data_IF_788418688241
#
_entry.id   IF_788418688241
#
_cell.length_a   1.000
_cell.length_b   1.000
_cell.length_c   1.000
_cell.angle_alpha   90.00
_cell.angle_beta   90.00
_cell.angle_gamma   90.00
#
_symmetry.space_group_name_H-M   'P 1'
#
loop_
_entity.id
_entity.type
_entity.pdbx_description
1 polymer ?
#
# COMPACT_ATOMS: atom_id res chain seq x y z
N UNK A 1 -31.52 11.38 7.72
CA UNK A 1 -29.87 11.61 7.57
C UNK A 1 -29.25 12.15 6.26
N UNK A 2 -28.81 13.38 6.29
CA UNK A 2 -28.43 13.77 5.13
C UNK A 2 -27.18 13.19 4.66
N UNK A 3 -26.63 13.43 3.13
CA UNK A 3 -25.93 12.21 2.50
C UNK A 3 -24.95 12.40 2.96
N UNK A 4 -24.15 13.57 3.49
CA UNK A 4 -22.85 13.28 4.36
C UNK A 4 -22.83 12.58 5.76
N UNK A 5 -23.67 13.09 6.35
CA UNK A 5 -24.17 11.78 7.62
C UNK A 5 -24.40 10.69 7.38
N UNK A 6 -24.54 9.79 6.63
CA UNK A 6 -24.90 8.62 5.99
C UNK A 6 -23.18 8.14 5.63
N UNK A 7 -22.42 9.09 4.77
CA UNK A 7 -21.04 8.67 4.93
C UNK A 7 -20.33 8.99 5.52
N UNK A 8 -20.11 9.98 6.76
CA UNK A 8 -19.43 10.08 7.84
C UNK A 8 -19.90 8.74 8.89
N UNK A 9 -21.15 8.43 9.04
CA UNK A 9 -21.20 6.71 9.74
C UNK A 9 -20.34 5.57 9.43
N UNK A 10 -20.51 5.36 7.63
CA UNK A 10 -19.78 4.53 7.50
C UNK A 10 -18.03 4.80 7.46
N UNK A 11 -17.71 5.95 7.18
CA UNK A 11 -15.78 5.92 7.12
C UNK A 11 -15.86 5.97 8.90
N UNK A 12 -16.15 6.34 9.84
CA UNK A 12 -16.22 6.32 10.84
C UNK A 12 -16.03 4.92 11.46
N UNK A 13 -16.85 3.52 10.64
CA UNK A 13 -16.52 1.84 11.14
C UNK A 13 -15.70 1.78 10.60
N UNK A 14 -14.96 2.36 9.74
CA UNK A 14 -13.92 2.09 8.73
C UNK A 14 -12.54 2.48 9.76
N UNK A 15 -12.97 3.59 10.58
CA UNK A 15 -11.51 4.08 11.13
C UNK A 15 -11.17 5.14 10.24
N UNK A 16 -11.82 6.03 9.34
CA UNK A 16 -11.05 7.12 8.52
C UNK A 16 -11.85 8.30 9.53
N UNK A 17 -11.15 9.56 9.13
CA UNK A 17 -11.72 10.69 9.75
C UNK A 17 -12.10 11.60 9.03
N UNK A 18 -13.77 11.86 9.10
CA UNK A 18 -14.39 13.10 8.23
C UNK A 18 -14.51 14.29 9.02
N UNK A 19 -14.33 15.41 8.31
CA UNK A 19 -14.59 16.83 8.28
C UNK A 19 -15.53 17.78 7.41
N UNK A 20 -16.65 17.71 8.09
CA UNK A 20 -17.65 18.73 6.70
C UNK A 20 -17.75 19.80 7.64
N UNK A 21 -17.62 20.86 5.99
CA UNK A 21 -17.38 22.18 6.04
C UNK A 21 -18.65 22.68 5.23
N UNK A 22 -19.58 22.97 5.72
CA UNK A 22 -20.69 23.43 4.17
C UNK A 22 -21.09 22.67 3.72
N UNK A 23 -21.00 22.81 2.46
CA UNK A 23 -21.23 21.91 1.25
C UNK A 23 -20.09 21.05 0.81
N UNK A 24 -19.19 20.60 1.51
CA UNK A 24 -17.49 19.99 1.35
C UNK A 24 -17.81 19.34 2.67
N UNK A 25 -17.41 17.48 2.46
CA UNK A 25 -16.83 17.18 3.60
C UNK A 25 -15.25 16.78 3.10
N UNK A 26 -14.67 16.45 3.95
CA UNK A 26 -12.79 16.70 3.53
C UNK A 26 -12.77 14.79 4.68
N UNK A 27 -12.03 14.43 3.74
CA UNK A 27 -11.23 12.96 4.10
C UNK A 27 -9.97 12.84 4.55
N UNK A 28 -9.32 13.36 4.90
CA UNK A 28 -7.80 13.35 5.29
C UNK A 28 -7.28 11.50 5.01
N UNK A 29 -7.04 11.34 4.14
CA UNK A 29 -5.65 9.78 3.61
C UNK A 29 -4.82 9.60 4.56
N UNK A 30 -3.54 10.90 4.10
CA UNK A 30 -2.26 11.10 4.41
C UNK A 30 -1.92 12.16 5.11
N UNK A 31 -0.58 11.84 5.27
CA UNK A 31 -0.13 13.59 5.91
C UNK A 31 0.13 14.30 4.32
N UNK A 32 -0.04 13.93 3.29
CA UNK A 32 0.29 14.91 1.90
C UNK A 32 -1.17 14.80 1.15
N UNK A 33 -1.93 13.84 1.65
CA UNK A 33 -2.98 13.66 0.61
C UNK A 33 -4.47 13.88 1.34
N UNK A 34 -5.42 14.84 0.31
CA UNK A 34 -7.22 14.80 1.29
C UNK A 34 -8.13 14.53 -0.22
N UNK A 35 -9.26 13.94 0.58
CA UNK A 35 -10.27 13.99 -0.20
C UNK A 35 -11.50 15.07 0.05
N UNK A 36 -11.58 15.52 -0.97
CA UNK A 36 -13.03 16.35 -1.10
C UNK A 36 -13.77 16.19 -1.76
N UNK A 37 -15.42 15.95 -0.90
CA UNK A 37 -16.17 15.66 -1.42
C UNK A 37 -17.19 16.82 -1.35
N UNK A 38 -17.64 17.09 -2.47
CA UNK A 38 -18.27 18.54 -2.77
C UNK A 38 -19.80 17.99 -3.10
N UNK A 39 -20.89 18.40 -2.46
CA UNK A 39 -22.36 18.62 -2.92
C UNK A 39 -22.83 18.96 -3.89
N UNK A 40 -23.35 17.78 -4.79
CA UNK A 40 -23.90 18.64 -6.48
C UNK A 40 -25.77 19.27 -6.21
N UNK A 41 -26.29 18.22 -5.50
CA UNK A 41 -27.85 18.28 -5.54
C UNK A 41 -28.32 18.00 -4.11
N UNK A 42 -28.73 18.49 -3.13
CA UNK A 42 -29.47 18.47 -1.98
C UNK A 42 -30.79 17.61 -1.78
N UNK A 43 -30.41 17.11 -2.91
CA UNK A 43 -32.38 16.25 -3.08
C UNK A 43 -31.87 15.22 -3.41
N UNK A 44 -31.22 14.57 -4.57
CA UNK A 44 -30.17 13.43 -5.05
C UNK A 44 -29.09 13.25 -4.60
N UNK A 45 -28.66 12.22 -3.78
CA UNK A 45 -27.62 12.11 -3.05
C UNK A 45 -26.26 12.11 -4.10
N UNK A 46 -25.68 13.24 -4.15
CA UNK A 46 -24.64 13.12 -5.59
C UNK A 46 -23.68 14.35 -5.12
N UNK A 47 -22.07 13.71 -5.29
CA UNK A 47 -21.27 14.30 -5.15
C UNK A 47 -20.16 14.45 -6.04
N UNK A 48 -19.53 15.47 -6.35
CA UNK A 48 -17.95 15.40 -6.80
C UNK A 48 -16.94 15.29 -6.11
N UNK A 49 -15.77 14.20 -5.92
CA UNK A 49 -14.69 13.20 -5.47
C UNK A 49 -13.29 14.33 -6.33
N UNK A 50 -13.00 15.25 -5.65
CA UNK A 50 -11.46 15.51 -5.58
C UNK A 50 -10.72 14.94 -4.82
N UNK A 51 -9.29 14.85 -5.40
CA UNK A 51 -7.81 14.68 -5.10
C UNK A 51 -7.19 16.28 -4.47
N UNK A 52 -6.84 16.17 -3.49
CA UNK A 52 -5.89 17.31 -3.31
C UNK A 52 -4.69 17.31 -2.66
N UNK A 53 -3.85 18.15 -2.81
CA UNK A 53 -2.86 18.10 -1.14
C UNK A 53 -2.81 19.00 -0.07
N UNK A 54 -2.79 17.98 1.10
CA UNK A 54 -2.93 18.24 2.12
C UNK A 54 -2.91 19.85 3.11
N UNK A 55 -1.21 20.27 2.15
CA UNK A 55 -0.69 21.80 2.49
C UNK A 55 -0.93 22.56 1.34
N UNK A 56 -2.44 22.31 0.42
CA UNK A 56 -2.38 23.54 -0.29
C UNK A 56 -2.66 25.33 0.24
N UNK A 57 -1.84 25.58 -0.43
CA UNK A 57 -1.86 27.16 0.16
C UNK A 57 -3.47 28.24 0.09
N UNK A 58 -3.94 28.13 1.14
CA UNK A 58 -5.08 29.11 1.57
C UNK A 58 -4.95 30.33 0.93
N UNK A 59 -4.43 30.77 0.06
CA UNK A 59 -4.37 31.82 -0.92
C UNK A 59 -4.54 31.52 -2.38
N UNK A 60 -4.26 30.46 -2.81
CA UNK A 60 -4.69 29.88 -4.27
C UNK A 60 -6.12 30.33 -4.80
N UNK A 61 -6.45 31.06 -5.74
CA UNK A 61 -7.66 31.42 -6.32
C UNK A 61 -8.29 30.07 -7.19
N UNK A 62 -9.05 28.75 -6.48
CA UNK A 62 -9.01 27.73 -7.00
C UNK A 62 -9.20 26.45 -5.94
N UNK A 63 -9.56 25.56 -6.00
CA UNK A 63 -9.86 24.02 -5.55
C UNK A 63 -8.79 23.38 -6.58
N UNK A 64 -7.76 23.57 -5.82
CA UNK A 64 -6.33 22.89 -6.77
C UNK A 64 -6.82 21.08 -6.85
N UNK A 65 -7.54 20.63 -6.15
CA UNK A 65 -8.30 19.01 -6.36
C UNK A 65 -8.26 19.09 -7.92
N UNK A 66 -7.94 17.52 -8.27
CA UNK A 66 -8.13 16.98 -9.20
C UNK A 66 -10.00 15.98 -9.25
N UNK A 67 -10.53 16.56 -10.17
CA UNK A 67 -12.06 15.42 -10.22
C UNK A 67 -11.34 14.67 -10.73
N UNK A 68 -11.45 13.53 -9.55
CA UNK A 68 -11.26 11.75 -9.76
C UNK A 68 -12.43 10.96 -10.41
N UNK A 69 -13.71 11.41 -9.54
CA UNK A 69 -15.00 10.93 -9.97
C UNK A 69 -16.39 12.03 -9.26
N UNK A 70 -17.38 10.98 -9.74
CA UNK A 70 -18.83 11.45 -9.70
C UNK A 70 -19.46 10.62 -8.84
N UNK A 71 -20.05 10.93 -7.81
CA UNK A 71 -20.69 9.73 -6.89
C UNK A 71 -22.39 9.86 -7.05
N UNK A 72 -23.01 9.01 -7.32
CA UNK A 72 -24.60 9.17 -7.28
C UNK A 72 -25.33 8.62 -6.16
N UNK A 73 -24.37 7.96 -4.95
CA UNK A 73 -25.35 7.32 -4.04
C UNK A 73 -24.13 7.36 -2.48
N UNK A 74 -24.38 6.90 -1.75
CA UNK A 74 -23.49 6.94 -0.29
C UNK A 74 -22.44 5.23 -0.78
N UNK A 75 -23.57 4.72 -1.59
CA UNK A 75 -22.17 3.09 -1.47
C UNK A 75 -20.96 3.71 -2.71
N UNK A 76 -21.53 4.34 -3.50
CA UNK A 76 -20.61 4.52 -4.80
C UNK A 76 -19.20 5.78 -4.04
N UNK A 77 -20.36 6.71 -3.58
CA UNK A 77 -18.77 7.67 -2.58
C UNK A 77 -17.51 6.53 -1.96
N UNK A 78 -18.83 5.72 -1.07
CA UNK A 78 -17.32 5.20 0.03
C UNK A 78 -16.49 4.16 -1.02
N UNK A 79 -17.04 3.58 -2.14
CA UNK A 79 -16.15 2.54 -3.11
C UNK A 79 -15.18 3.03 -3.25
N UNK A 80 -15.57 4.74 -3.99
CA UNK A 80 -14.30 5.47 -4.87
C UNK A 80 -13.23 5.88 -3.34
N UNK A 81 -13.69 6.52 -2.27
CA UNK A 81 -13.04 6.58 -1.53
C UNK A 81 -11.94 5.93 -0.97
N UNK A 82 -12.73 4.44 -0.63
CA UNK A 82 -11.95 3.25 0.05
C UNK A 82 -10.83 2.87 -1.24
N UNK A 83 -10.85 2.99 -2.26
CA UNK A 83 -9.90 2.76 -3.80
C UNK A 83 -8.88 3.46 -3.51
N UNK A 84 -9.41 5.60 -2.94
CA UNK A 84 -8.27 5.97 -3.45
C UNK A 84 -7.49 5.85 -1.74
N UNK A 85 -8.00 5.53 -0.91
CA UNK A 85 -7.90 5.58 0.61
C UNK A 85 -6.78 4.15 0.25
N UNK A 86 -7.06 3.04 -0.03
CA UNK A 86 -6.08 1.81 -0.31
C UNK A 86 -5.15 1.65 -1.35
N UNK A 87 -5.35 2.73 -2.28
CA UNK A 87 -3.49 2.85 -2.94
C UNK A 87 -2.66 4.06 -2.84
N UNK A 88 -3.29 4.56 -1.81
CA UNK A 88 -2.48 5.79 -0.97
C UNK A 88 -1.57 4.76 -0.06
N UNK A 89 -2.61 4.18 1.09
CA UNK A 89 -1.78 2.57 1.89
C UNK A 89 -0.72 1.98 1.06
N UNK A 90 -1.06 1.62 -0.07
CA UNK A 90 -0.22 0.69 -0.64
C UNK A 90 1.03 1.46 -1.10
N UNK A 91 0.78 3.21 -1.69
CA UNK A 91 2.22 4.05 -1.78
C UNK A 91 3.21 4.45 -0.40
N UNK A 92 2.35 4.38 0.46
CA UNK A 92 2.96 4.56 1.87
C UNK A 92 3.88 3.51 2.51
N UNK A 93 3.43 1.99 2.50
CA UNK A 93 3.93 0.96 2.35
C UNK A 93 5.17 0.40 2.01
N UNK A 94 5.02 1.20 0.53
CA UNK A 94 6.05 0.85 -0.40
C UNK A 94 7.36 2.01 -0.17
N UNK A 95 6.72 2.87 0.21
CA UNK A 95 7.69 4.19 0.51
C UNK A 95 8.29 3.93 1.73
N UNK A 96 7.71 3.37 3.37
CA UNK A 96 8.22 3.11 4.21
C UNK A 96 9.06 1.99 4.27
N UNK A 97 9.25 0.40 3.05
CA UNK A 97 9.79 -0.48 2.55
C UNK A 97 11.24 0.39 2.51
N UNK A 98 11.18 1.06 1.56
CA UNK A 98 12.50 1.63 0.71
C UNK A 98 13.33 2.74 1.51
N UNK A 99 12.36 3.42 2.14
CA UNK A 99 13.38 4.55 3.34
C UNK A 99 13.43 3.67 4.64
N UNK A 100 13.37 2.63 5.05
CA UNK A 100 13.66 1.91 5.87
C UNK A 100 13.36 2.73 7.54
N UNK A 101 12.36 2.85 7.01
CA UNK A 101 11.46 4.12 7.91
C UNK A 101 11.56 3.08 9.72
N UNK A 102 11.29 1.58 9.87
CA UNK A 102 11.02 0.71 10.86
C UNK A 102 12.26 0.21 11.20
N UNK A 103 12.87 0.63 12.54
CA UNK A 103 14.24 0.29 13.36
C UNK A 103 14.30 -1.23 13.08
N UNK A 104 13.55 -2.48 13.45
CA UNK A 104 13.11 -3.58 12.73
C UNK A 104 14.12 -4.12 11.51
N UNK A 105 14.02 -3.49 10.39
CA UNK A 105 14.54 -3.11 9.00
C UNK A 105 15.32 -2.82 8.75
N UNK A 106 16.21 -1.63 9.79
CA UNK A 106 17.29 -0.90 9.26
C UNK A 106 17.78 -0.87 8.60
N UNK A 107 18.55 -2.50 8.71
CA UNK A 107 19.37 -3.53 7.80
C UNK A 107 19.32 -3.46 6.74
N UNK A 108 18.02 -3.51 6.81
CA UNK A 108 17.94 -4.32 5.05
C UNK A 108 16.93 -3.38 3.62
N UNK A 109 18.22 -3.12 2.32
CA UNK A 109 18.20 -2.36 1.51
C UNK A 109 17.28 -2.79 0.78
N UNK A 110 16.22 -2.16 0.60
CA UNK A 110 14.81 -2.21 -0.18
C UNK A 110 15.25 -1.45 -1.32
N UNK A 111 14.84 -2.21 -2.56
CA UNK A 111 14.92 -1.15 -3.83
C UNK A 111 13.86 -1.38 -4.92
N UNK A 112 13.11 -1.19 -5.72
CA UNK A 112 12.15 -1.46 -6.44
C UNK A 112 12.39 -2.16 -7.36
N UNK A 113 11.67 -3.26 -7.84
CA UNK A 113 11.79 -3.81 -8.82
C UNK A 113 11.88 -3.13 -10.29
N UNK A 114 12.63 -3.38 -11.43
CA UNK A 114 12.45 -2.82 -12.31
C UNK A 114 11.30 -3.01 -13.51
N UNK A 115 10.47 -4.12 -13.49
CA UNK A 115 8.99 -4.31 -14.07
C UNK A 115 7.97 -4.63 -13.56
N UNK A 116 7.96 -4.70 -12.48
CA UNK A 116 6.95 -4.75 -11.65
C UNK A 116 6.70 -3.36 -10.11
N UNK A 117 5.95 -2.46 -10.97
CA UNK A 117 5.76 -1.23 -9.53
C UNK A 117 5.58 -1.44 -8.14
N UNK A 118 4.88 -2.89 -8.42
CA UNK A 118 5.02 -2.87 -6.55
C UNK A 118 5.39 -3.51 -5.52
N UNK A 119 6.55 -4.34 -6.45
CA UNK A 119 7.46 -5.34 -5.73
C UNK A 119 8.69 -4.04 -5.30
N UNK A 120 9.34 -4.65 -3.91
CA UNK A 120 10.67 -4.20 -3.95
C UNK A 120 11.16 -5.45 -2.95
N UNK A 121 12.36 -5.56 -3.42
CA UNK A 121 13.68 -6.66 -3.30
C UNK A 121 14.71 -6.08 -2.45
N UNK A 122 14.94 -7.07 -1.51
CA UNK A 122 16.18 -6.87 -0.40
C UNK A 122 16.93 -7.78 -0.44
N UNK A 123 18.30 -7.53 -1.16
CA UNK A 123 19.34 -8.93 -0.49
C UNK A 123 19.56 -9.39 0.84
N UNK A 124 19.59 -10.34 0.89
CA UNK A 124 19.85 -11.14 2.15
C UNK A 124 20.77 -12.26 2.93
N UNK A 125 20.71 -12.86 1.53
CA UNK A 125 22.18 -13.65 1.63
C UNK A 125 22.74 -13.89 0.34
N UNK A 126 23.80 -14.67 0.08
CA UNK A 126 24.66 -14.75 -1.15
C UNK A 126 24.05 -15.08 -2.26
N UNK A 127 23.31 -15.91 -2.79
CA UNK A 127 21.96 -16.29 -3.42
C UNK A 127 20.45 -15.84 -3.30
N UNK A 128 20.08 -15.62 -2.34
CA UNK A 128 19.32 -14.89 -1.75
C UNK A 128 18.38 -13.59 -1.64
N UNK A 129 17.49 -13.22 -1.92
CA UNK A 129 16.58 -11.98 -1.89
C UNK A 129 15.03 -12.29 -1.33
N UNK A 130 14.70 -11.13 -0.56
CA UNK A 130 13.29 -11.52 -0.07
C UNK A 130 12.75 -10.26 -0.87
N UNK A 131 11.18 -10.51 -1.38
CA UNK A 131 10.45 -10.11 -2.58
C UNK A 131 9.55 -9.56 -1.54
N UNK A 132 8.93 -8.49 -1.92
CA UNK A 132 7.68 -7.77 -0.85
C UNK A 132 6.82 -7.29 -2.03
N UNK A 133 5.94 -7.97 -2.57
CA UNK A 133 4.62 -7.45 -3.29
C UNK A 133 3.58 -7.25 -2.38
N UNK A 134 3.30 -5.72 -2.74
CA UNK A 134 2.01 -4.89 -2.29
C UNK A 134 1.24 -4.34 -2.89
N UNK A 135 -0.18 -5.55 -2.53
CA UNK A 135 -1.20 -5.21 -3.70
C UNK A 135 -2.41 -4.44 -2.88
N UNK A 136 -3.77 -4.49 -3.77
CA UNK A 136 -4.83 -4.55 -2.85
C UNK A 136 -5.47 -5.55 -2.89
N UNK A 137 -6.02 -6.13 -1.78
CA UNK A 137 -6.74 -7.46 -2.28
C UNK A 137 -8.10 -7.09 -1.31
N UNK A 138 -9.45 -7.03 -2.07
CA UNK A 138 -11.04 -7.01 -1.53
C UNK A 138 -10.58 -5.62 -0.70
N UNK A 139 -9.90 -4.48 -1.13
CA UNK A 139 -9.85 -3.02 -0.49
C UNK A 139 -8.83 -3.07 -0.06
N UNK A 140 -8.06 -3.85 0.84
CA UNK A 140 -7.29 -3.82 1.76
C UNK A 140 -5.93 -4.22 1.70
N UNK A 141 -4.89 -3.25 1.50
CA UNK A 141 -3.37 -3.23 1.05
C UNK A 141 -2.82 -4.76 1.67
N UNK A 142 -2.49 -5.71 1.16
CA UNK A 142 -2.08 -6.52 1.46
C UNK A 142 -0.84 -6.68 0.76
N UNK A 143 0.59 -6.66 1.58
CA UNK A 143 1.95 -6.93 1.16
C UNK A 143 2.29 -8.58 1.16
N UNK A 144 2.57 -9.12 0.26
CA UNK A 144 3.08 -10.50 0.12
C UNK A 144 4.40 -10.78 -0.06
N UNK A 145 5.20 -11.55 1.09
CA UNK A 145 6.03 -12.02 1.17
C UNK A 145 6.71 -12.87 1.01
N UNK A 146 8.08 -13.06 -0.03
CA UNK A 146 8.62 -14.78 -0.19
C UNK A 146 10.46 -14.43 -0.23
N UNK A 147 11.19 -15.25 0.23
CA UNK A 147 12.06 -15.35 -0.20
C UNK A 147 12.24 -16.37 -1.42
N UNK A 148 13.41 -15.59 -2.49
CA UNK A 148 13.43 -16.27 -3.41
C UNK A 148 14.91 -16.91 -3.35
N UNK A 149 15.49 -17.85 -3.91
CA UNK A 149 16.97 -18.03 -4.07
C UNK A 149 17.29 -18.46 -5.57
N UNK A 150 18.27 -17.74 -5.60
CA UNK A 150 18.78 -18.32 -6.74
C UNK A 150 19.80 -19.23 -7.12
N UNK A 151 20.21 -20.27 -8.14
CA UNK A 151 21.11 -21.32 -8.78
C UNK A 151 22.36 -20.23 -8.43
N UNK A 152 23.56 -21.01 -8.26
CA UNK A 152 24.94 -20.28 -7.89
C UNK A 152 25.43 -20.16 -9.90
N UNK A 153 25.63 -19.12 -10.10
CA UNK A 153 26.32 -19.20 -11.44
C UNK A 153 27.55 -19.70 -11.78
N UNK A 154 28.12 -19.94 -10.94
CA UNK A 154 29.21 -20.61 -10.71
C UNK A 154 29.67 -22.15 -11.32
N UNK A 155 27.80 -22.65 -11.28
CA UNK A 155 27.69 -24.17 -11.18
C UNK A 155 27.32 -24.59 -12.59
N UNK A 156 27.50 -25.69 -12.76
CA UNK A 156 27.54 -26.58 -14.20
C UNK A 156 25.94 -27.25 -14.11
N UNK A 157 25.21 -27.20 -15.23
CA UNK A 157 24.03 -27.91 -15.46
C UNK A 157 22.64 -27.09 -14.85
N UNK A 158 21.70 -28.09 -14.58
CA UNK A 158 20.52 -27.03 -13.96
C UNK A 158 20.72 -26.60 -12.41
N UNK A 159 21.89 -27.19 -11.93
CA UNK A 159 22.12 -26.08 -10.72
C UNK A 159 22.37 -24.77 -11.09
N UNK A 160 22.71 -23.98 -12.33
CA UNK A 160 22.87 -22.62 -12.58
C UNK A 160 21.91 -21.99 -12.73
N UNK A 161 20.87 -22.57 -13.18
CA UNK A 161 19.68 -21.94 -13.36
C UNK A 161 18.55 -22.42 -12.87
N UNK A 162 18.44 -22.88 -11.72
CA UNK A 162 17.32 -22.66 -10.56
C UNK A 162 16.74 -21.55 -9.95
N UNK A 163 15.66 -21.35 -9.36
CA UNK A 163 14.71 -20.02 -8.69
C UNK A 163 13.53 -21.53 -7.91
N UNK A 164 14.40 -21.22 -6.61
CA UNK A 164 13.45 -21.40 -5.57
C UNK A 164 12.63 -20.80 -4.39
N UNK A 165 11.48 -20.59 -4.34
CA UNK A 165 10.60 -19.68 -3.85
C UNK A 165 10.45 -20.05 -2.56
N UNK A 166 10.69 -19.52 -1.38
CA UNK A 166 9.68 -19.58 -0.11
C UNK A 166 8.99 -18.71 0.63
N UNK A 167 7.23 -18.89 0.10
CA UNK A 167 6.27 -18.01 0.41
C UNK A 167 6.25 -17.94 2.33
N UNK A 168 6.38 -16.75 2.09
CA UNK A 168 6.24 -16.22 4.15
C UNK A 168 5.38 -15.68 4.53
N UNK A 169 4.26 -15.66 3.22
CA UNK A 169 2.71 -15.33 3.71
C UNK A 169 2.39 -13.85 3.32
N UNK A 170 0.98 -13.74 3.84
CA UNK A 170 0.52 -12.14 3.20
C UNK A 170 -0.23 -11.16 4.19
N UNK A 171 0.41 -10.24 4.46
CA UNK A 171 0.31 -9.27 5.31
C UNK A 171 -0.34 -8.21 5.18
N UNK A 172 -2.07 -7.92 5.89
CA UNK A 172 -2.44 -6.21 5.56
C UNK A 172 -2.02 -6.11 6.68
N UNK A 173 -1.46 -6.26 7.98
CA UNK A 173 -0.80 -5.63 9.43
C UNK A 173 0.51 -5.38 9.04
N UNK A 174 0.87 -4.02 8.85
CA UNK A 174 2.52 -3.53 8.93
C UNK A 174 3.06 -3.87 9.55
N UNK A 175 2.70 -3.62 11.09
CA UNK A 175 3.44 -4.11 12.30
C UNK A 175 3.80 -5.36 12.05
N UNK A 176 3.27 -5.74 11.55
CA UNK A 176 3.69 -7.72 11.34
C UNK A 176 3.96 -7.96 10.28
N UNK A 177 4.10 -7.36 9.00
CA UNK A 177 4.93 -7.28 7.93
C UNK A 177 6.62 -7.34 8.50
N UNK A 178 6.78 -6.10 9.44
CA UNK A 178 7.98 -5.50 9.82
C UNK A 178 8.51 -7.00 10.81
N UNK A 179 7.66 -7.40 11.46
CA UNK A 179 7.84 -8.49 11.99
C UNK A 179 8.78 -9.72 11.12
N UNK A 180 8.16 -10.21 10.46
CA UNK A 180 8.16 -11.14 9.27
C UNK A 180 9.95 -11.08 8.69
N UNK A 181 10.05 -9.89 8.12
CA UNK A 181 11.10 -8.92 7.75
C UNK A 181 12.23 -9.16 8.13
N UNK A 182 12.20 -8.79 9.56
CA UNK A 182 13.20 -8.60 10.60
C UNK A 182 13.48 -10.03 10.73
N UNK A 183 12.76 -11.10 11.25
CA UNK A 183 12.89 -12.67 11.50
C UNK A 183 13.64 -13.59 9.72
N UNK A 184 13.23 -13.00 8.62
CA UNK A 184 13.17 -13.76 7.55
C UNK A 184 14.81 -13.46 6.95
N UNK A 185 15.01 -11.84 7.02
CA UNK A 185 16.48 -11.50 7.47
C UNK A 185 17.50 -12.02 8.61
N UNK A 186 17.22 -12.63 9.37
CA UNK A 186 18.06 -13.06 10.33
C UNK A 186 17.98 -14.74 10.02
N UNK A 187 17.22 -15.33 9.50
CA UNK A 187 17.04 -16.34 9.12
C UNK A 187 17.39 -16.94 7.24
N UNK A 188 17.97 -15.90 6.79
CA UNK A 188 17.83 -15.80 5.59
C UNK A 188 19.05 -16.91 5.04
N UNK A 189 20.33 -16.91 6.02
CA UNK A 189 21.21 -18.34 5.46
C UNK A 189 21.21 -19.35 5.90
N UNK A 190 20.15 -19.49 7.04
CA UNK A 190 19.78 -21.12 6.89
C UNK A 190 18.41 -21.34 6.36
N UNK A 191 17.65 -20.28 5.58
CA UNK A 191 16.64 -20.85 4.87
C UNK A 191 17.04 -21.02 3.34
N UNK A 192 18.56 -20.36 2.65
CA UNK A 192 19.55 -20.70 1.64
C UNK A 192 19.40 -21.58 1.81
N UNK A 193 19.98 -22.43 2.35
CA UNK A 193 20.84 -24.20 2.93
C UNK A 193 19.62 -24.92 2.80
N UNK A 194 18.39 -24.40 2.78
CA UNK A 194 17.53 -25.57 2.88
C UNK A 194 17.01 -25.33 1.47
N UNK A 195 16.72 -24.68 0.97
CA UNK A 195 16.71 -24.14 -0.77
C UNK A 195 17.20 -24.66 -1.86
N UNK A 196 18.36 -25.57 -1.71
CA UNK A 196 18.63 -26.75 -2.43
C UNK A 196 17.82 -27.24 -2.87
N UNK A 197 18.09 -27.52 -4.57
CA UNK A 197 17.23 -28.26 -5.76
C UNK A 197 17.40 -29.41 -5.14
N UNK A 198 16.49 -30.41 -5.09
CA UNK A 198 16.48 -32.02 -5.22
C UNK A 198 16.55 -32.41 -6.36
N UNK A 199 17.77 -32.79 -6.20
CA UNK A 199 18.66 -34.30 -7.18
C UNK A 199 17.63 -35.16 -7.59
#
# INVERSE_FOLDING_TARGET
MSFFEDIAVVLDQEGLESRVHGDTMLIPISSEIEIHLVEIDPILPAANLYITAAESDEDEEGDDGSLVAVVFSVDDAIREISTHVATDQVVTILRDLLEGTDERIEDLEFLHDGLIPNLVVAEVAENSELQVLVETVEGIPTATVSMVSFGDPEAEGDDAEYEEILSLGSFSDVDRLFDVLALAAERADEWEEQLIPLD
#
